data_IF_962825872633
#
_entry.id   IF_962825872633
#
_cell.length_a   1.000
_cell.length_b   1.000
_cell.length_c   1.000
_cell.angle_alpha   90.00
_cell.angle_beta   90.00
_cell.angle_gamma   90.00
#
_symmetry.space_group_name_H-M   'P 1'
#
loop_
_entity.id
_entity.type
_entity.pdbx_description
1 polymer ?
#
# COMPACT_ATOMS: atom_id res chain seq x y z
N UNK A 1 21.02 32.31 -17.40
CA UNK A 1 20.35 32.65 -17.90
C UNK A 1 19.07 32.96 -16.83
N UNK A 2 18.78 33.73 -16.88
CA UNK A 2 16.93 34.31 -15.55
C UNK A 2 15.72 33.73 -17.20
N UNK A 3 14.52 32.96 -16.69
CA UNK A 3 13.84 32.93 -17.59
C UNK A 3 13.05 33.92 -17.85
N UNK A 4 12.46 34.63 -18.56
CA UNK A 4 11.18 35.51 -18.56
C UNK A 4 9.82 35.54 -17.88
N UNK A 5 9.40 36.42 -17.72
CA UNK A 5 8.62 36.58 -17.01
C UNK A 5 7.38 36.26 -18.43
N UNK A 6 7.09 34.91 -18.44
CA UNK A 6 6.28 34.59 -19.92
C UNK A 6 4.62 34.17 -19.27
N UNK A 7 4.20 34.98 -17.92
CA UNK A 7 2.91 34.46 -17.80
C UNK A 7 2.33 35.85 -17.07
N UNK A 8 1.58 36.42 -17.95
CA UNK A 8 1.12 37.73 -17.57
C UNK A 8 0.01 37.41 -15.87
N UNK A 9 0.64 36.61 -14.87
CA UNK A 9 -0.17 36.05 -13.90
C UNK A 9 0.53 36.94 -12.35
N UNK A 10 -0.59 36.76 -12.09
CA UNK A 10 -0.04 37.28 -10.52
C UNK A 10 0.72 36.01 -9.73
N UNK A 11 1.69 36.87 -8.63
CA UNK A 11 2.81 36.24 -7.64
C UNK A 11 2.13 34.96 -7.08
N UNK A 12 0.80 35.42 -6.71
CA UNK A 12 -0.16 34.49 -5.78
C UNK A 12 -0.35 33.17 -6.66
N UNK A 13 -0.65 33.35 -7.85
CA UNK A 13 -1.41 32.44 -8.80
C UNK A 13 0.01 31.61 -9.17
N UNK A 14 0.86 31.81 -9.88
CA UNK A 14 2.25 31.40 -9.66
C UNK A 14 2.44 30.02 -8.64
N UNK A 15 2.46 30.86 -7.17
CA UNK A 15 2.79 30.42 -6.21
C UNK A 15 1.94 28.90 -6.20
N UNK A 16 0.69 29.17 -6.18
CA UNK A 16 -0.21 28.14 -6.09
C UNK A 16 -0.04 26.85 -7.18
N UNK A 17 0.31 27.28 -8.76
CA UNK A 17 0.37 26.52 -9.75
C UNK A 17 1.52 25.78 -8.88
N UNK A 18 2.76 26.31 -8.67
CA UNK A 18 3.98 25.47 -8.62
C UNK A 18 3.65 24.71 -7.50
N UNK A 19 2.62 24.93 -6.32
CA UNK A 19 2.48 24.25 -4.86
C UNK A 19 1.68 23.09 -5.41
N UNK A 20 0.98 22.92 -6.59
CA UNK A 20 -0.35 21.92 -7.44
C UNK A 20 0.77 21.17 -7.99
N UNK A 21 1.34 21.55 -9.08
CA UNK A 21 2.83 20.98 -9.32
C UNK A 21 3.51 20.08 -8.74
N UNK A 22 3.90 20.67 -7.44
CA UNK A 22 4.98 19.51 -6.44
C UNK A 22 3.98 18.55 -5.83
N UNK A 23 2.88 19.00 -5.25
CA UNK A 23 1.81 18.24 -4.94
C UNK A 23 1.54 17.16 -5.88
N UNK A 24 1.75 17.26 -6.98
CA UNK A 24 1.75 15.96 -7.95
C UNK A 24 2.87 15.20 -8.10
N UNK A 25 4.14 15.75 -8.13
CA UNK A 25 5.08 15.35 -8.10
C UNK A 25 5.99 15.80 -9.24
N UNK A 26 5.30 16.39 -10.07
CA UNK A 26 5.90 17.04 -11.41
C UNK A 26 7.14 18.36 -11.35
N UNK A 27 7.69 18.53 -9.94
CA UNK A 27 8.26 19.32 -9.67
C UNK A 27 9.24 19.25 -7.91
N UNK A 28 10.46 19.35 -8.42
CA UNK A 28 11.23 19.31 -7.51
C UNK A 28 11.48 20.53 -6.64
N UNK A 29 11.92 21.06 -5.24
CA UNK A 29 12.50 22.20 -5.00
C UNK A 29 14.18 21.84 -4.55
N UNK A 30 14.77 22.58 -5.21
CA UNK A 30 15.96 22.06 -4.89
C UNK A 30 16.70 23.80 -4.18
N UNK A 31 16.98 23.46 -2.99
CA UNK A 31 17.48 24.88 -2.34
C UNK A 31 18.43 25.63 -3.01
N UNK A 32 18.78 27.01 -3.53
CA UNK A 32 19.64 27.48 -3.88
C UNK A 32 19.41 27.46 -5.41
N UNK A 33 18.76 26.80 -6.39
CA UNK A 33 18.59 25.96 -7.86
C UNK A 33 17.22 26.55 -8.44
N UNK A 34 15.71 26.60 -6.98
CA UNK A 34 14.51 26.96 -7.57
C UNK A 34 14.04 25.43 -7.59
N UNK A 35 12.99 25.64 -8.73
CA UNK A 35 11.96 24.27 -9.11
C UNK A 35 12.74 23.77 -10.67
N UNK A 36 12.78 22.29 -9.90
CA UNK A 36 13.46 21.32 -11.25
C UNK A 36 12.38 20.86 -11.67
N UNK A 37 12.15 20.63 -12.69
CA UNK A 37 11.17 19.05 -13.13
C UNK A 37 11.70 18.01 -12.44
N UNK A 38 11.12 17.12 -12.00
CA UNK A 38 10.99 16.05 -11.31
C UNK A 38 10.96 14.96 -12.81
N UNK A 39 12.06 14.55 -12.78
CA UNK A 39 11.63 13.16 -13.39
C UNK A 39 11.04 12.32 -13.40
N UNK A 40 9.71 12.00 -13.86
CA UNK A 40 8.81 10.50 -13.94
C UNK A 40 9.00 9.90 -13.16
N UNK A 41 8.81 9.54 -12.05
CA UNK A 41 9.08 8.52 -10.90
C UNK A 41 8.62 7.18 -11.63
N UNK A 42 9.10 6.09 -12.01
CA UNK A 42 8.81 4.82 -12.53
C UNK A 42 7.73 4.56 -11.19
N UNK A 43 6.65 4.24 -11.98
CA UNK A 43 5.40 4.10 -10.96
C UNK A 43 5.42 2.71 -10.62
N UNK A 44 5.26 2.12 -9.46
CA UNK A 44 4.97 0.93 -9.33
C UNK A 44 3.46 0.37 -9.02
N UNK A 45 3.37 -0.73 -9.80
CA UNK A 45 1.71 -1.09 -10.05
C UNK A 45 1.26 -1.72 -9.00
N UNK A 46 0.65 -1.56 -7.83
CA UNK A 46 -0.48 -1.97 -7.33
C UNK A 46 -1.39 -3.08 -8.07
N UNK A 47 -1.25 -4.33 -8.78
CA UNK A 47 -2.35 -4.76 -9.64
C UNK A 47 -3.28 -5.68 -8.86
N UNK A 48 -4.60 -5.45 -8.74
CA UNK A 48 -5.06 -6.42 -8.43
C UNK A 48 -6.46 -7.07 -9.33
N UNK A 49 -5.44 -8.17 -9.76
CA UNK A 49 -6.27 -8.69 -11.15
C UNK A 49 -7.00 -10.19 -10.68
N UNK A 50 -8.04 -10.91 -10.74
CA UNK A 50 -8.57 -11.98 -10.46
C UNK A 50 -8.06 -13.01 -10.56
N UNK A 51 -7.48 -13.54 -9.91
CA UNK A 51 -6.69 -15.16 -10.09
C UNK A 51 -5.32 -15.31 -10.15
N UNK A 52 -4.81 -13.53 -10.24
CA UNK A 52 -3.39 -13.42 -10.15
C UNK A 52 -2.71 -12.82 -9.17
N UNK A 53 -1.52 -13.09 -8.68
CA UNK A 53 -0.78 -12.55 -7.64
C UNK A 53 0.10 -11.85 -8.54
N UNK A 54 0.19 -10.38 -8.38
CA UNK A 54 1.22 -9.39 -9.56
C UNK A 54 2.89 -9.85 -8.42
N UNK A 55 3.43 -10.31 -9.86
CA UNK A 55 4.99 -10.20 -9.33
C UNK A 55 5.34 -9.02 -8.79
N UNK A 56 6.26 -8.60 -8.28
CA UNK A 56 6.89 -7.61 -7.57
C UNK A 56 7.87 -7.25 -8.65
N UNK A 57 8.16 -6.44 -9.19
CA UNK A 57 9.89 -6.15 -10.50
C UNK A 57 10.56 -6.49 -9.09
N UNK A 58 11.36 -7.28 -10.00
CA UNK A 58 12.67 -7.74 -9.23
C UNK A 58 13.64 -7.27 -8.44
N UNK A 59 13.77 -5.44 -8.18
CA UNK A 59 14.05 -4.66 -7.13
C UNK A 59 13.51 -4.01 -6.25
N UNK A 60 12.51 -4.77 -6.08
CA UNK A 60 11.73 -4.36 -4.86
C UNK A 60 12.17 -5.54 -3.58
N UNK A 61 12.65 -4.77 -2.71
CA UNK A 61 12.95 -5.13 -1.51
C UNK A 61 11.65 -5.57 -0.54
N UNK A 62 11.50 -5.74 0.55
CA UNK A 62 10.60 -5.68 1.28
C UNK A 62 10.83 -6.22 3.03
N UNK A 63 10.88 -5.50 3.72
CA UNK A 63 10.67 -5.92 4.85
C UNK A 63 9.62 -6.34 5.77
N UNK A 64 9.80 -7.31 6.45
CA UNK A 64 8.63 -7.79 7.30
C UNK A 64 8.52 -8.06 8.29
N UNK A 65 7.46 -7.86 9.05
CA UNK A 65 7.19 -7.81 10.81
C UNK A 65 5.83 -8.61 10.87
N UNK A 66 6.07 -9.86 11.66
CA UNK A 66 4.71 -10.65 12.08
C UNK A 66 4.77 -10.57 13.56
N UNK A 67 3.37 -10.70 13.92
CA UNK A 67 3.20 -10.95 15.37
C UNK A 67 1.91 -11.25 15.58
N UNK A 68 1.39 -11.79 16.89
CA UNK A 68 0.25 -12.33 17.26
C UNK A 68 -0.46 -11.38 18.29
N UNK A 69 -1.70 -10.91 18.05
CA UNK A 69 -2.63 -9.75 17.98
C UNK A 69 -3.70 -10.52 18.34
N UNK A 70 -4.49 -10.09 19.44
CA UNK A 70 -5.96 -10.30 19.59
C UNK A 70 -6.98 -9.86 19.08
N UNK A 71 -7.91 -9.96 18.27
CA UNK A 71 -8.85 -9.72 17.70
C UNK A 71 -9.83 -8.26 19.01
N UNK A 72 -9.41 -6.77 18.29
CA UNK A 72 -9.58 -6.10 18.83
C UNK A 72 -11.26 -5.75 18.03
N UNK A 73 -12.29 -5.32 19.07
CA UNK A 73 -13.36 -4.74 18.72
C UNK A 73 -13.60 -4.62 16.85
N UNK A 74 -13.15 -3.39 16.38
CA UNK A 74 -13.52 -3.40 15.05
C UNK A 74 -12.82 -4.46 14.32
N UNK A 75 -11.56 -5.06 14.44
CA UNK A 75 -11.25 -6.27 13.76
C UNK A 75 -12.34 -7.73 13.90
N UNK A 76 -12.30 -7.75 15.55
CA UNK A 76 -13.29 -9.14 15.73
C UNK A 76 -14.95 -9.01 14.94
N UNK A 77 -15.37 -7.54 14.61
CA UNK A 77 -16.37 -7.29 13.68
C UNK A 77 -16.15 -7.66 12.29
N UNK A 78 -15.01 -7.02 11.78
CA UNK A 78 -14.98 -7.03 10.33
C UNK A 78 -14.55 -8.62 10.09
N UNK A 79 -14.14 -9.01 10.64
CA UNK A 79 -13.39 -10.50 10.65
C UNK A 79 -15.24 -11.50 10.85
N UNK A 80 -15.78 -11.04 11.62
CA UNK A 80 -16.75 -11.80 12.03
C UNK A 80 -16.25 -12.76 13.17
N UNK A 81 -15.60 -12.40 13.71
CA UNK A 81 -14.88 -13.60 15.21
C UNK A 81 -14.99 -13.09 16.32
N UNK A 82 -15.08 -13.79 17.05
CA UNK A 82 -15.09 -13.07 18.43
C UNK A 82 -14.17 -12.41 19.22
N UNK A 83 -14.04 -11.18 19.98
CA UNK A 83 -12.93 -10.32 20.49
C UNK A 83 -12.53 -10.90 21.18
N UNK A 84 -11.35 -11.15 21.53
CA UNK A 84 -9.95 -12.12 21.77
C UNK A 84 -9.78 -12.86 21.11
N UNK A 85 -10.46 -13.35 19.57
CA UNK A 85 -9.76 -14.46 18.85
C UNK A 85 -8.01 -14.00 18.39
N UNK A 86 -6.86 -15.14 18.81
CA UNK A 86 -5.84 -14.85 17.82
C UNK A 86 -5.40 -14.31 16.56
N UNK A 87 -5.25 -13.54 16.16
CA UNK A 87 -4.61 -12.81 14.99
C UNK A 87 -3.30 -13.15 14.90
N UNK A 88 -2.99 -13.48 13.63
CA UNK A 88 -1.46 -13.03 12.76
C UNK A 88 -1.58 -11.85 12.14
N UNK A 89 -1.27 -10.86 12.79
CA UNK A 89 -0.53 -9.32 12.17
C UNK A 89 0.91 -9.42 11.26
N UNK A 90 0.32 -9.17 10.06
CA UNK A 90 2.01 -8.77 9.16
C UNK A 90 1.80 -8.01 8.48
N UNK A 91 3.20 -7.04 8.90
CA UNK A 91 3.60 -5.57 8.11
C UNK A 91 4.45 -5.88 7.21
N UNK A 92 4.16 -5.12 6.33
CA UNK A 92 5.52 -5.42 4.85
C UNK A 92 5.76 -3.89 4.64
N UNK A 93 6.95 -3.33 4.47
CA UNK A 93 7.15 -2.42 4.36
C UNK A 93 8.19 -2.40 2.76
N UNK A 94 8.03 -2.43 1.89
CA UNK A 94 8.23 -2.14 0.78
C UNK A 94 8.96 -0.71 -0.19
N UNK A 95 10.15 -1.38 -0.57
CA UNK A 95 11.00 -0.27 -1.50
C UNK A 95 11.46 -0.54 -2.57
N UNK A 96 11.60 0.20 -3.56
CA UNK A 96 13.05 -0.30 -4.28
C UNK A 96 14.31 -0.02 -4.11
N UNK A 97 14.94 -1.14 -4.34
CA UNK A 97 16.61 -1.18 -4.21
C UNK A 97 17.04 -0.17 -4.44
N UNK A 98 17.77 1.10 -3.27
CA UNK A 98 18.16 2.43 -3.69
C UNK A 98 17.05 3.30 -3.57
N UNK A 99 15.81 3.38 -3.23
CA UNK A 99 14.62 4.05 -3.14
C UNK A 99 14.21 4.60 -1.70
N UNK A 100 13.14 5.17 -1.88
CA UNK A 100 12.31 5.23 0.01
C UNK A 100 11.05 4.49 -0.29
N UNK A 101 10.79 4.10 0.67
CA UNK A 101 9.56 2.92 0.77
C UNK A 101 8.68 3.20 0.16
N UNK A 102 7.92 3.19 -0.56
CA UNK A 102 6.75 2.97 -1.20
C UNK A 102 5.46 2.64 -1.15
N UNK A 103 5.03 1.42 -0.12
CA UNK A 103 4.01 0.87 0.07
C UNK A 103 4.36 0.70 1.77
N UNK A 104 3.56 0.54 2.06
CA UNK A 104 3.05 -0.22 3.80
C UNK A 104 1.90 -1.06 3.63
N UNK A 105 2.14 -2.41 3.83
CA UNK A 105 0.76 -3.28 4.08
C UNK A 105 0.40 -3.78 5.37
N UNK A 106 -0.45 -3.89 6.02
CA UNK A 106 -0.82 -4.46 7.14
C UNK A 106 -1.87 -5.58 7.20
N UNK A 107 -1.65 -7.14 7.01
CA UNK A 107 -2.51 -7.67 6.85
C UNK A 107 -2.83 -8.54 8.18
N UNK A 108 -4.23 -9.09 8.60
CA UNK A 108 -4.50 -9.69 9.45
C UNK A 108 -5.55 -11.05 8.95
N UNK A 109 -5.34 -12.08 9.56
CA UNK A 109 -5.50 -13.15 9.33
C UNK A 109 -5.77 -13.87 10.81
N UNK A 110 -6.94 -14.62 10.79
CA UNK A 110 -7.17 -15.58 12.31
C UNK A 110 -6.07 -16.91 12.22
N UNK A 111 -5.70 -17.04 13.35
CA UNK A 111 -4.40 -17.52 13.52
C UNK A 111 -4.81 -19.13 13.29
N UNK A 112 -6.20 -19.41 13.86
CA UNK A 112 -6.44 -20.59 13.51
C UNK A 112 -6.71 -21.34 11.93
N UNK A 113 -6.37 -20.09 10.76
CA UNK A 113 -6.53 -20.32 9.28
C UNK A 113 -5.43 -20.26 9.16
N UNK A 114 -4.36 -20.40 9.40
CA UNK A 114 -3.05 -20.69 8.65
C UNK A 114 -2.37 -21.90 9.64
N UNK A 115 -1.49 -22.26 8.88
CA UNK A 115 -0.55 -23.20 9.15
C UNK A 115 -0.21 -23.13 10.64
N UNK A 116 -0.12 -24.15 11.40
CA UNK A 116 -0.05 -24.19 12.85
C UNK A 116 1.75 -24.92 12.93
N UNK A 117 2.20 -25.76 12.02
CA UNK A 117 3.64 -26.74 12.24
C UNK A 117 4.62 -26.20 12.02
N UNK A 118 4.67 -24.92 11.72
CA UNK A 118 6.02 -24.35 11.71
C UNK A 118 6.36 -25.16 10.01
N UNK A 119 5.92 -25.36 9.36
CA UNK A 119 6.38 -26.03 8.02
C UNK A 119 6.18 -25.25 6.80
N UNK A 120 5.28 -23.85 7.15
CA UNK A 120 5.18 -22.60 6.05
C UNK A 120 6.55 -22.14 6.26
N UNK A 121 6.86 -21.46 5.59
CA UNK A 121 8.36 -20.90 4.99
C UNK A 121 7.74 -18.88 5.57
N UNK A 122 8.18 -18.75 6.38
CA UNK A 122 8.29 -16.80 7.02
C UNK A 122 7.28 -16.18 5.89
N UNK A 123 6.91 -15.50 5.84
CA UNK A 123 5.90 -14.63 5.10
C UNK A 123 6.84 -14.37 3.98
N UNK A 124 6.78 -14.31 2.83
CA UNK A 124 7.63 -14.25 1.52
C UNK A 124 7.67 -12.75 1.75
N UNK A 125 8.53 -12.05 1.27
CA UNK A 125 8.68 -10.77 0.84
C UNK A 125 7.60 -10.08 -0.63
N UNK A 126 6.87 -9.48 0.13
CA UNK A 126 5.63 -9.21 -1.13
C UNK A 126 4.74 -8.25 -0.54
N UNK A 127 4.92 -7.10 -1.91
CA UNK A 127 4.52 -5.59 -1.15
C UNK A 127 3.42 -5.48 -0.92
N UNK A 128 2.64 -6.21 -1.07
CA UNK A 128 0.89 -6.08 -0.92
C UNK A 128 0.23 -6.93 -0.43
N UNK A 129 0.94 -7.70 0.93
CA UNK A 129 0.43 -8.83 1.50
C UNK A 129 0.01 -10.02 0.67
N UNK A 130 0.18 -10.48 -0.96
CA UNK A 130 -0.36 -11.36 -1.53
C UNK A 130 -0.62 -12.51 -1.32
N UNK A 131 0.71 -12.38 -0.52
CA UNK A 131 1.44 -13.42 -0.16
C UNK A 131 0.64 -14.60 1.15
N UNK A 132 -0.24 -13.81 1.83
CA UNK A 132 -1.00 -14.10 2.64
C UNK A 132 -1.79 -14.85 1.99
N UNK A 133 -3.02 -14.53 1.09
CA UNK A 133 -3.57 -15.35 0.35
C UNK A 133 -2.90 -16.72 -0.41
N UNK A 134 -2.01 -16.40 -0.75
CA UNK A 134 -1.39 -17.70 -1.41
C UNK A 134 -1.09 -19.25 -0.18
N UNK A 135 -0.78 -18.58 1.13
CA UNK A 135 -0.64 -19.10 2.42
C UNK A 135 -2.05 -19.90 2.39
N UNK A 136 -2.90 -19.32 2.87
CA UNK A 136 -4.33 -19.36 3.28
C UNK A 136 -4.65 -20.64 1.85
N UNK A 137 -4.46 -20.44 0.84
CA UNK A 137 -5.16 -21.32 -0.12
C UNK A 137 -4.05 -22.68 0.11
N UNK A 138 -2.47 -22.34 0.45
CA UNK A 138 -1.68 -23.69 0.80
C UNK A 138 -2.21 -24.46 2.00
N UNK A 139 -2.66 -23.38 2.75
CA UNK A 139 -3.33 -24.08 4.57
C UNK A 139 -4.91 -25.12 3.77
N UNK A 140 -5.41 -24.87 2.31
CA UNK A 140 -6.94 -25.38 2.27
C UNK A 140 -7.73 -24.75 2.36
N UNK A 141 -7.68 -23.23 2.76
CA UNK A 141 -8.68 -22.52 2.38
C UNK A 141 -8.68 -21.83 0.77
N UNK A 142 -10.26 -21.96 0.61
CA UNK A 142 -10.56 -22.00 -0.72
C UNK A 142 -10.94 -20.64 -0.84
N UNK A 143 -10.09 -19.61 -1.52
CA UNK A 143 -10.52 -18.26 -1.47
C UNK A 143 -11.80 -18.31 -2.81
N UNK A 144 -12.72 -17.12 -2.20
CA UNK A 144 -13.84 -16.66 -3.00
C UNK A 144 -14.17 -15.04 -3.85
N UNK A 145 -13.86 -14.35 -2.75
CA UNK A 145 -13.99 -12.95 -3.38
C UNK A 145 -13.07 -12.29 -2.39
N UNK A 146 -12.23 -11.38 -2.95
CA UNK A 146 -11.86 -9.97 -2.59
C UNK A 146 -12.48 -9.00 -2.91
N UNK A 147 -12.79 -8.00 -2.03
CA UNK A 147 -13.49 -6.81 -1.68
C UNK A 147 -12.92 -5.77 -1.62
N UNK A 148 -12.16 -4.76 -2.17
CA UNK A 148 -11.55 -3.84 -2.32
C UNK A 148 -12.17 -2.28 -2.06
N UNK A 149 -11.88 -1.27 -1.27
CA UNK A 149 -12.18 -0.01 -0.91
C UNK A 149 -10.94 1.07 -0.82
N UNK A 150 -10.39 1.26 -2.45
CA UNK A 150 -10.05 2.62 -2.54
C UNK A 150 -10.31 3.83 -2.18
N UNK A 151 -9.18 4.99 -1.48
CA UNK A 151 -9.32 6.04 -1.29
C UNK A 151 -8.10 6.64 -1.15
N UNK A 152 -8.12 7.86 -1.65
CA UNK A 152 -7.10 8.98 -1.26
C UNK A 152 -7.23 9.80 -0.23
N UNK A 153 -6.28 10.16 0.47
CA UNK A 153 -6.39 10.77 1.42
C UNK A 153 -4.55 11.53 2.14
N UNK A 154 -4.99 12.79 3.14
CA UNK A 154 -3.36 13.00 3.52
C UNK A 154 -2.68 11.79 4.00
N UNK A 155 -1.60 11.25 4.10
CA UNK A 155 -0.97 10.48 5.32
C UNK A 155 -0.85 11.08 6.71
N UNK A 156 -1.08 9.84 7.73
CA UNK A 156 -0.75 10.10 8.91
C UNK A 156 0.59 10.47 9.37
N UNK A 157 1.19 10.90 10.48
CA UNK A 157 2.84 11.46 10.55
C UNK A 157 3.75 10.03 10.56
N UNK A 158 2.98 9.21 11.36
CA UNK A 158 3.64 7.62 11.09
C UNK A 158 4.01 6.95 9.95
N UNK A 159 2.82 7.06 8.82
CA UNK A 159 3.06 6.69 7.29
C UNK A 159 3.89 7.60 6.59
N UNK A 160 3.65 8.86 6.77
CA UNK A 160 4.72 10.06 6.25
C UNK A 160 5.97 9.40 6.57
N UNK A 161 6.75 9.24 7.88
CA UNK A 161 7.69 9.21 8.61
C UNK A 161 8.38 7.74 7.86
N UNK A 162 7.62 6.93 7.89
CA UNK A 162 7.90 5.40 7.15
C UNK A 162 8.14 5.41 5.79
N UNK A 163 6.85 6.09 5.13
CA UNK A 163 7.39 5.96 2.96
C UNK A 163 8.06 7.26 2.95
N UNK A 164 8.72 8.07 3.99
CA UNK A 164 9.68 9.30 3.82
C UNK A 164 8.98 10.04 2.94
N UNK A 165 7.77 10.72 2.90
CA UNK A 165 6.99 11.69 2.15
C UNK A 165 6.50 13.01 2.93
N UNK A 166 6.03 14.09 2.07
CA UNK A 166 5.94 15.50 2.97
C UNK A 166 4.89 15.04 3.22
N UNK A 167 3.96 15.29 4.35
CA UNK A 167 2.68 15.33 4.42
C UNK A 167 1.43 16.09 3.43
N UNK A 168 2.18 16.83 2.61
CA UNK A 168 1.63 17.08 1.66
C UNK A 168 1.31 15.99 -0.04
N UNK A 169 1.92 15.16 0.26
CA UNK A 169 1.90 13.75 -0.84
C UNK A 169 0.71 13.28 -0.11
N UNK A 170 0.01 12.92 -0.99
CA UNK A 170 -1.42 12.43 -0.70
C UNK A 170 -1.19 10.48 -0.59
N UNK A 171 -1.46 9.49 0.21
CA UNK A 171 -1.69 8.23 -0.16
C UNK A 171 -2.85 7.66 -0.90
N UNK A 172 -2.94 6.17 -1.70
CA UNK A 172 -3.89 5.53 -1.86
C UNK A 172 -3.93 4.99 -0.24
N UNK A 173 -4.71 4.34 0.03
CA UNK A 173 -5.55 4.15 0.89
C UNK A 173 -6.39 2.99 0.34
N UNK A 174 -6.07 1.69 0.36
CA UNK A 174 -6.64 0.19 0.15
C UNK A 174 -6.66 -0.58 1.21
N UNK A 175 -8.39 -0.67 1.55
CA UNK A 175 -8.83 -1.78 2.75
C UNK A 175 -9.09 -2.67 1.94
N UNK A 176 -9.00 -4.24 2.20
CA UNK A 176 -9.13 -5.44 1.23
C UNK A 176 -9.92 -6.22 2.17
N UNK A 177 -11.09 -6.85 2.20
CA UNK A 177 -11.46 -8.09 2.77
C UNK A 177 -11.15 -9.16 1.99
N UNK A 178 -10.63 -10.61 2.23
CA UNK A 178 -11.23 -11.61 1.38
C UNK A 178 -11.85 -12.45 1.96
N UNK A 179 -12.94 -13.28 1.30
CA UNK A 179 -13.78 -13.97 1.87
C UNK A 179 -13.91 -15.46 1.22
N UNK A 180 -13.76 -16.58 2.06
CA UNK A 180 -13.67 -17.98 1.53
C UNK A 180 -15.13 -18.66 0.83
N UNK A 181 -14.80 -19.28 0.25
CA UNK A 181 -16.32 -20.31 -0.18
C UNK A 181 -17.68 -20.49 0.49
N UNK A 182 -17.23 -20.65 2.05
CA UNK A 182 -18.34 -20.77 2.84
C UNK A 182 -18.87 -19.15 3.67
N UNK A 183 -18.18 -18.11 2.67
CA UNK A 183 -18.46 -16.85 3.29
C UNK A 183 -17.73 -16.52 4.64
N UNK A 184 -17.14 -16.85 5.24
CA UNK A 184 -16.06 -16.17 6.36
C UNK A 184 -15.46 -15.60 5.56
N UNK A 185 -15.00 -14.34 6.46
CA UNK A 185 -13.74 -13.46 6.20
C UNK A 185 -12.68 -13.97 6.58
N UNK A 186 -11.70 -14.04 6.07
CA UNK A 186 -10.50 -15.10 6.19
C UNK A 186 -9.33 -14.10 6.05
N UNK A 187 -9.32 -12.52 5.68
CA UNK A 187 -7.83 -12.00 5.88
C UNK A 187 -9.11 -10.22 5.72
N UNK A 188 -8.57 -9.54 6.84
CA UNK A 188 -8.52 -7.81 6.43
C UNK A 188 -7.04 -7.62 5.83
N UNK A 189 -6.93 -6.77 5.09
CA UNK A 189 -5.82 -5.85 4.84
C UNK A 189 -5.98 -4.39 4.43
N UNK A 190 -4.96 -3.44 4.73
CA UNK A 190 -4.90 -2.63 5.16
C UNK A 190 -3.40 -1.74 4.13
N UNK A 191 -3.45 -1.53 3.11
CA UNK A 191 -2.40 -0.74 2.21
C UNK A 191 -2.29 0.39 2.02
N UNK A 192 -1.08 1.25 2.29
CA UNK A 192 -1.09 2.83 1.94
C UNK A 192 -0.18 2.57 1.09
N UNK A 193 -0.06 3.30 -0.07
CA UNK A 193 0.39 3.48 -1.04
C UNK A 193 0.83 5.25 -1.45
N UNK A 194 2.10 5.10 -1.64
CA UNK A 194 3.00 6.82 -2.24
C UNK A 194 2.61 6.91 -2.95
N UNK A 195 1.41 8.06 -3.36
CA UNK A 195 0.72 8.69 -3.92
C UNK A 195 2.04 9.19 -5.67
N UNK A 196 2.75 9.55 -5.25
CA UNK A 196 3.91 10.40 -5.89
C UNK A 196 4.63 8.65 -7.15
N UNK A 197 4.39 7.82 -6.42
CA UNK A 197 5.60 6.73 -6.86
C UNK A 197 4.80 5.20 -6.86
N UNK A 198 3.79 5.32 -6.72
CA UNK A 198 2.28 4.09 -6.63
C UNK A 198 1.22 4.39 -7.70
N UNK A 199 0.69 3.56 -8.38
CA UNK A 199 -0.64 3.43 -8.92
C UNK A 199 -1.04 1.98 -8.79
N UNK A 200 -1.97 1.90 -8.75
CA UNK A 200 -3.32 1.13 -8.83
C UNK A 200 -4.21 0.45 -10.04
N UNK A 201 -3.82 -0.30 -10.37
CA UNK A 201 -4.06 -0.64 -11.55
C UNK A 201 -5.28 -2.10 -11.60
N UNK A 202 -6.31 -2.15 -12.21
CA UNK A 202 -7.26 -2.82 -12.17
C UNK A 202 -8.31 -3.45 -13.56
N UNK A 203 -8.16 -4.68 -13.53
CA UNK A 203 -8.97 -5.06 -15.04
C UNK A 203 -9.90 -5.47 -14.72
N UNK A 204 -11.14 -5.20 -15.69
CA UNK A 204 -12.79 -5.11 -15.65
C UNK A 204 -12.46 -6.00 -16.93
N UNK A 205 -13.12 -7.54 -17.05
CA UNK A 205 -13.38 -7.95 -18.08
C UNK A 205 -15.29 -7.96 -18.00
N UNK A 206 -15.99 -7.64 -19.15
CA UNK A 206 -17.10 -7.60 -19.25
C UNK A 206 -17.71 -8.71 -20.23
#
# INVERSE_FOLDING_TARGET
MPLPNATGVGRPTLRQALGVLQAEGLLDKRHGIGNVVRAPHQRIGYTSTPGLVPTPPASVETEVKVREVPARRSLARLLKVPQGTPLVETVFVSQQRGSTPHSITTTYTPAALLPRDGRHPEPEPCPWGTDTRTRLSAAGTRLALSVERVTARPPTSAEAETLRIALGVPVLSIERATTDTTGRVVEIAYLTLSGDRTEALYTTTH
#
